data_IF_241630510937
#
_entry.id   IF_241630510937
#
_cell.length_a   1.000
_cell.length_b   1.000
_cell.length_c   1.000
_cell.angle_alpha   90.00
_cell.angle_beta   90.00
_cell.angle_gamma   90.00
#
_symmetry.space_group_name_H-M   'P 1'
#
loop_
_entity.id
_entity.type
_entity.pdbx_description
1 polymer ?
#
# COMPACT_ATOMS: atom_id res chain seq x y z
N UNK A 1 -19.40 -23.08 -3.81
CA UNK A 1 -18.83 -23.09 -5.68
C UNK A 1 -17.37 -23.06 -5.28
N UNK A 2 -17.01 -23.76 -6.16
CA UNK A 2 -15.69 -24.59 -6.49
C UNK A 2 -15.21 -23.58 -7.33
N UNK A 3 -15.55 -22.53 -8.30
CA UNK A 3 -15.32 -22.24 -9.72
C UNK A 3 -14.24 -20.94 -8.98
N UNK A 4 -14.16 -20.51 -8.12
CA UNK A 4 -13.61 -19.14 -7.91
C UNK A 4 -11.79 -19.64 -7.49
N UNK A 5 -11.60 -20.54 -6.62
CA UNK A 5 -10.50 -20.97 -6.24
C UNK A 5 -9.40 -21.73 -7.29
N UNK A 6 -10.43 -22.31 -7.90
CA UNK A 6 -9.66 -23.12 -8.91
C UNK A 6 -9.14 -22.15 -9.81
N UNK A 7 -9.94 -21.06 -10.49
CA UNK A 7 -9.44 -20.12 -11.38
C UNK A 7 -8.21 -19.28 -10.97
N UNK A 8 -8.47 -19.12 -9.69
CA UNK A 8 -7.22 -18.48 -9.10
C UNK A 8 -5.72 -19.33 -9.32
N UNK A 9 -6.14 -20.63 -8.67
CA UNK A 9 -5.21 -20.97 -9.34
C UNK A 9 -4.37 -21.42 -11.06
N UNK A 10 -5.43 -21.71 -11.72
CA UNK A 10 -4.88 -21.83 -13.07
C UNK A 10 -4.64 -20.75 -13.51
N UNK A 11 -4.97 -19.32 -13.06
CA UNK A 11 -4.38 -18.02 -13.99
C UNK A 11 -2.84 -17.78 -13.01
N UNK A 12 -2.85 -18.20 -12.02
CA UNK A 12 -1.76 -18.86 -10.93
C UNK A 12 -0.42 -19.09 -12.36
N UNK A 13 -0.58 -20.15 -12.31
CA UNK A 13 0.19 -21.24 -13.27
C UNK A 13 0.19 -20.96 -14.32
N UNK A 14 -0.79 -20.49 -14.88
CA UNK A 14 -1.20 -19.50 -16.76
C UNK A 14 0.11 -18.38 -16.62
N UNK A 15 -0.23 -17.44 -15.63
CA UNK A 15 0.42 -16.16 -15.10
C UNK A 15 2.35 -16.59 -15.52
N UNK A 16 2.16 -17.91 -14.65
CA UNK A 16 4.06 -18.25 -14.56
C UNK A 16 4.57 -18.83 -15.79
N UNK A 17 3.59 -19.41 -16.40
CA UNK A 17 4.55 -19.77 -18.22
C UNK A 17 4.08 -18.77 -19.08
N UNK A 18 2.93 -17.86 -18.96
CA UNK A 18 2.98 -16.62 -19.61
C UNK A 18 4.28 -15.69 -19.49
N UNK A 19 4.61 -15.48 -18.81
CA UNK A 19 5.36 -14.33 -17.93
C UNK A 19 6.81 -14.67 -17.70
N UNK A 20 7.01 -15.73 -18.88
CA UNK A 20 8.73 -16.16 -18.85
C UNK A 20 9.10 -14.97 -19.45
N UNK A 21 10.48 -14.92 -19.02
CA UNK A 21 11.42 -14.23 -19.72
C UNK A 21 11.80 -14.47 -21.09
N UNK A 22 11.61 -15.56 -21.30
CA UNK A 22 11.64 -15.67 -23.13
C UNK A 22 10.53 -15.25 -23.93
N UNK A 23 8.73 -15.63 -23.12
CA UNK A 23 8.20 -15.00 -23.62
C UNK A 23 8.01 -13.96 -23.84
N UNK A 24 8.31 -12.92 -23.03
CA UNK A 24 8.48 -11.98 -23.03
C UNK A 24 9.21 -11.09 -23.93
N UNK A 25 10.46 -11.41 -24.18
CA UNK A 25 11.68 -11.24 -25.24
C UNK A 25 10.87 -11.63 -26.48
N UNK A 26 9.73 -12.69 -26.64
CA UNK A 26 9.56 -12.87 -27.59
C UNK A 26 8.64 -11.96 -28.27
N UNK A 27 7.55 -11.69 -27.38
CA UNK A 27 6.37 -10.91 -27.79
C UNK A 27 7.32 -9.05 -28.37
N UNK A 28 8.34 -8.78 -27.35
CA UNK A 28 8.84 -7.95 -27.60
C UNK A 28 9.74 -7.83 -29.60
N UNK A 29 9.96 -9.16 -29.54
CA UNK A 29 10.57 -9.82 -30.85
C UNK A 29 9.45 -9.21 -32.21
N UNK A 30 8.32 -10.08 -31.47
CA UNK A 30 7.20 -9.92 -32.58
C UNK A 30 6.37 -8.89 -33.07
N UNK A 31 6.83 -7.95 -31.87
CA UNK A 31 5.84 -6.77 -32.30
C UNK A 31 7.00 -5.85 -32.77
N UNK A 32 8.20 -6.07 -33.38
CA UNK A 32 9.56 -5.33 -33.78
C UNK A 32 9.69 -3.78 -33.09
N UNK A 33 8.99 -4.24 -31.84
CA UNK A 33 9.58 -3.36 -30.81
C UNK A 33 11.09 -3.38 -29.98
N UNK A 34 11.62 -4.77 -30.07
CA UNK A 34 12.59 -5.21 -29.86
C UNK A 34 14.20 -4.42 -30.14
N UNK A 35 14.75 -3.65 -29.43
CA UNK A 35 15.95 -3.36 -30.37
C UNK A 35 16.77 -3.96 -30.48
N UNK A 36 17.10 -4.75 -31.20
CA UNK A 36 18.56 -5.69 -31.65
C UNK A 36 19.79 -5.32 -31.21
N UNK A 37 19.70 -3.79 -31.46
CA UNK A 37 21.19 -2.93 -31.22
C UNK A 37 20.19 -1.49 -30.76
N UNK A 38 20.83 -1.22 -29.61
CA UNK A 38 20.68 -0.17 -28.49
C UNK A 38 21.65 1.45 -29.62
N UNK A 39 22.35 0.68 -30.27
CA UNK A 39 23.05 2.09 -30.81
C UNK A 39 22.49 2.57 -31.80
N UNK A 40 21.64 1.85 -32.72
CA UNK A 40 21.28 2.34 -34.11
C UNK A 40 20.17 3.22 -33.67
N UNK A 41 19.36 3.42 -32.57
CA UNK A 41 18.17 4.28 -32.34
C UNK A 41 19.35 5.51 -32.17
N UNK A 42 19.97 4.98 -30.95
CA UNK A 42 21.42 6.21 -30.60
C UNK A 42 21.82 6.91 -31.37
N UNK A 43 22.66 5.90 -32.24
CA UNK A 43 23.08 7.30 -33.47
C UNK A 43 22.55 7.85 -34.57
N UNK A 44 21.03 7.75 -34.20
CA UNK A 44 20.61 8.49 -35.59
C UNK A 44 20.71 9.69 -35.40
N UNK A 45 21.19 10.07 -36.49
CA UNK A 45 21.33 11.80 -37.11
C UNK A 45 20.41 12.71 -36.18
N UNK A 46 19.08 12.52 -36.00
CA UNK A 46 18.27 13.06 -35.38
C UNK A 46 18.44 13.25 -33.97
N UNK A 47 19.16 12.02 -33.16
CA UNK A 47 19.61 12.36 -31.59
C UNK A 47 20.98 12.52 -31.79
N UNK A 48 21.59 12.47 -33.06
CA UNK A 48 23.44 12.82 -33.31
C UNK A 48 23.43 14.32 -34.08
N UNK A 49 22.99 15.55 -33.08
CA UNK A 49 22.67 16.55 -33.27
C UNK A 49 23.93 17.44 -32.86
N UNK A 50 25.28 16.79 -33.58
CA UNK A 50 26.53 17.74 -33.26
C UNK A 50 27.72 17.54 -33.91
N UNK A 51 27.57 16.16 -34.66
CA UNK A 51 29.58 15.72 -35.03
C UNK A 51 29.88 16.61 -36.13
N UNK A 52 29.22 17.41 -36.95
CA UNK A 52 29.43 18.13 -37.88
C UNK A 52 29.97 19.78 -37.52
N UNK A 53 29.59 20.34 -36.66
CA UNK A 53 29.24 21.65 -36.24
C UNK A 53 30.70 21.88 -36.38
N UNK A 54 31.36 22.63 -37.14
CA UNK A 54 32.34 23.44 -37.30
C UNK A 54 33.56 22.82 -36.19
N UNK A 55 34.67 22.40 -36.81
CA UNK A 55 36.15 22.50 -36.31
C UNK A 55 37.00 23.82 -37.09
N UNK A 56 36.75 24.97 -36.28
CA UNK A 56 37.07 26.01 -36.68
C UNK A 56 37.17 26.78 -34.70
N UNK A 57 39.14 26.14 -34.47
CA UNK A 57 40.30 27.43 -33.81
C UNK A 57 39.58 27.24 -32.01
N UNK A 58 39.97 26.65 -31.02
CA UNK A 58 41.03 26.92 -30.01
C UNK A 58 41.70 26.21 -29.53
N UNK A 59 42.80 26.82 -29.28
CA UNK A 59 43.91 26.21 -28.90
C UNK A 59 44.26 25.43 -27.16
N UNK A 60 44.18 24.39 -27.13
CA UNK A 60 45.32 23.80 -25.72
C UNK A 60 44.48 24.24 -24.52
N UNK A 61 43.89 23.35 -24.09
CA UNK A 61 43.59 23.23 -22.67
C UNK A 61 43.60 21.64 -22.23
N UNK A 62 44.97 21.24 -22.33
CA UNK A 62 45.16 19.88 -21.53
C UNK A 62 45.46 19.91 -20.14
N UNK A 63 44.10 19.96 -19.59
CA UNK A 63 44.31 19.99 -17.83
C UNK A 63 42.53 19.84 -17.34
N UNK A 64 41.55 18.91 -17.52
CA UNK A 64 40.52 18.22 -16.67
C UNK A 64 40.36 17.23 -17.29
N UNK A 65 40.51 15.58 -16.48
CA UNK A 65 39.93 14.71 -16.22
C UNK A 65 39.43 14.78 -14.79
N UNK A 66 38.17 15.72 -15.59
CA UNK A 66 36.54 15.37 -14.29
C UNK A 66 35.69 14.43 -15.54
N UNK A 67 35.66 13.53 -14.47
CA UNK A 67 34.37 12.72 -14.60
C UNK A 67 32.99 13.90 -15.05
N UNK A 68 32.07 13.23 -16.08
CA UNK A 68 31.33 13.79 -16.60
C UNK A 68 30.27 14.06 -15.37
N UNK A 69 30.07 15.67 -15.03
CA UNK A 69 28.59 15.70 -13.81
C UNK A 69 28.08 15.42 -14.46
N UNK A 70 27.12 14.53 -13.32
CA UNK A 70 25.58 13.58 -13.36
C UNK A 70 24.61 14.74 -13.92
N UNK A 71 23.69 14.04 -14.97
CA UNK A 71 23.03 14.44 -16.20
C UNK A 71 22.18 15.94 -15.20
N UNK A 72 22.81 16.89 -15.87
CA UNK A 72 21.49 18.26 -15.16
C UNK A 72 21.53 18.74 -16.87
N UNK A 73 20.62 18.35 -17.34
CA UNK A 73 19.40 18.32 -18.56
C UNK A 73 19.35 17.97 -19.40
N UNK A 74 17.98 17.19 -18.07
CA UNK A 74 16.44 17.35 -19.05
C UNK A 74 16.45 18.60 -19.05
N UNK A 75 15.86 19.37 -20.13
CA UNK A 75 14.89 20.83 -19.82
C UNK A 75 13.33 20.25 -19.55
N UNK A 76 13.33 19.55 -17.90
CA UNK A 76 12.36 19.39 -17.38
C UNK A 76 11.82 20.63 -17.28
N UNK A 77 10.82 20.74 -17.09
CA UNK A 77 8.88 21.62 -17.79
C UNK A 77 8.63 21.13 -16.28
N UNK A 78 9.78 20.89 -15.28
CA UNK A 78 9.39 20.32 -13.71
C UNK A 78 9.84 21.94 -12.99
N UNK A 79 8.71 22.40 -12.45
CA UNK A 79 8.46 22.92 -11.56
C UNK A 79 9.79 23.96 -10.80
N UNK A 80 9.71 25.49 -10.89
CA UNK A 80 10.73 25.96 -10.44
C UNK A 80 11.13 25.77 -8.74
N UNK A 81 10.48 24.95 -7.98
CA UNK A 81 10.67 24.92 -6.96
C UNK A 81 10.99 23.01 -6.82
N UNK A 82 11.36 22.58 -5.84
CA UNK A 82 12.23 21.81 -5.79
C UNK A 82 11.96 20.84 -4.77
N UNK A 83 10.67 20.23 -5.07
CA UNK A 83 9.66 19.63 -3.68
C UNK A 83 10.32 18.56 -3.24
N UNK A 84 10.02 17.77 -1.97
CA UNK A 84 10.57 16.23 -1.94
C UNK A 84 9.93 16.26 -1.11
N UNK A 85 9.40 14.93 -0.70
CA UNK A 85 8.19 14.52 -0.01
C UNK A 85 8.23 14.44 1.48
N UNK A 86 7.58 15.17 1.96
CA UNK A 86 7.81 15.70 3.80
C UNK A 86 7.56 14.43 4.32
N UNK A 87 8.75 14.04 5.92
CA UNK A 87 8.68 13.16 6.35
C UNK A 87 8.35 13.02 7.51
N UNK A 88 8.50 14.95 7.92
CA UNK A 88 8.28 15.44 9.31
C UNK A 88 7.44 16.87 9.41
N UNK A 89 6.68 16.92 10.22
CA UNK A 89 5.38 18.31 10.29
C UNK A 89 6.44 19.52 9.83
N UNK A 90 7.67 19.68 10.30
CA UNK A 90 8.34 20.78 9.92
C UNK A 90 8.77 20.88 8.33
N UNK A 91 9.16 19.79 7.69
CA UNK A 91 9.57 19.60 6.08
C UNK A 91 7.73 20.43 5.45
N UNK A 92 6.85 19.72 6.20
CA UNK A 92 5.40 19.91 5.61
C UNK A 92 5.17 21.64 5.73
N UNK A 93 5.38 22.29 6.78
CA UNK A 93 5.36 23.58 7.35
C UNK A 93 6.12 24.65 6.26
N UNK A 94 7.57 24.59 6.11
CA UNK A 94 8.26 24.61 5.34
C UNK A 94 7.99 24.57 3.68
N UNK A 95 7.50 23.77 3.23
CA UNK A 95 6.75 23.70 1.89
C UNK A 95 5.49 24.33 1.47
N UNK A 96 4.50 24.51 2.61
CA UNK A 96 3.37 25.10 2.99
C UNK A 96 3.39 26.72 2.81
N UNK A 97 4.67 26.91 3.48
CA UNK A 97 4.90 28.83 3.19
C UNK A 97 5.88 29.26 2.10
N UNK A 98 6.39 28.10 1.49
CA UNK A 98 6.84 28.71 -0.16
C UNK A 98 5.35 28.18 -1.31
N UNK A 99 4.77 27.47 -0.68
CA UNK A 99 3.46 27.42 -1.50
C UNK A 99 2.60 28.48 -1.29
N UNK A 100 2.52 29.44 -0.23
CA UNK A 100 1.10 30.92 -0.02
C UNK A 100 2.11 31.77 -0.82
N UNK A 101 3.02 31.34 -1.51
CA UNK A 101 3.68 32.48 -1.96
C UNK A 101 3.88 32.23 -3.98
N UNK A 102 3.17 31.09 -4.21
CA UNK A 102 2.79 30.89 -5.97
C UNK A 102 1.25 31.49 -6.19
N UNK A 103 1.22 31.50 -7.38
CA UNK A 103 0.08 31.57 -7.98
C UNK A 103 -0.71 30.01 -8.24
N UNK A 104 -2.16 30.24 -8.03
CA UNK A 104 -3.01 29.31 -7.75
C UNK A 104 -3.40 28.59 -8.86
N UNK A 105 -2.71 28.38 -9.72
CA UNK A 105 -2.86 27.38 -10.67
C UNK A 105 -1.28 27.08 -11.81
N UNK A 106 -0.79 26.55 -10.55
CA UNK A 106 0.69 26.19 -11.52
C UNK A 106 0.86 24.47 -10.87
N UNK A 107 0.84 23.74 -11.97
CA UNK A 107 1.23 22.17 -11.88
C UNK A 107 2.04 21.95 -10.65
N UNK A 108 3.02 22.84 -10.05
CA UNK A 108 3.49 23.05 -8.91
C UNK A 108 2.91 22.86 -7.48
N UNK A 109 2.24 22.94 -7.53
CA UNK A 109 0.51 23.39 -6.34
C UNK A 109 -0.29 21.45 -6.59
N UNK A 110 -0.66 21.21 -7.53
CA UNK A 110 -1.14 19.98 -7.41
C UNK A 110 0.19 18.71 -7.08
N UNK A 111 0.77 18.50 -7.51
CA UNK A 111 2.28 17.99 -7.23
C UNK A 111 2.70 17.34 -5.88
N UNK A 112 2.38 18.88 -5.12
CA UNK A 112 2.73 19.05 -3.62
C UNK A 112 1.26 18.22 -2.75
N UNK A 113 0.22 18.56 -3.50
CA UNK A 113 -1.14 17.91 -2.92
C UNK A 113 -1.00 16.64 -2.77
N UNK A 114 -0.44 16.10 -4.21
CA UNK A 114 -0.41 14.64 -4.76
C UNK A 114 0.51 13.77 -3.62
N UNK A 115 1.91 14.52 -3.35
CA UNK A 115 2.57 14.21 -2.35
C UNK A 115 2.50 14.11 -0.70
N UNK A 116 1.21 15.17 -0.13
CA UNK A 116 0.80 14.98 0.84
C UNK A 116 -0.32 14.00 1.14
N UNK A 117 -1.07 13.90 -0.03
CA UNK A 117 -2.33 12.57 -0.13
C UNK A 117 -1.63 11.32 0.02
N UNK A 118 -0.33 11.40 -0.71
CA UNK A 118 0.32 9.87 -0.53
C UNK A 118 1.01 9.18 0.65
N UNK A 119 1.47 10.75 1.18
CA UNK A 119 2.17 10.36 2.58
C UNK A 119 1.23 10.11 3.67
N UNK A 120 0.06 10.11 3.58
CA UNK A 120 -1.03 10.16 4.46
C UNK A 120 -1.63 8.64 4.44
N UNK A 121 -1.74 8.38 2.93
CA UNK A 121 -2.42 6.75 2.31
C UNK A 121 -1.02 6.15 3.36
N UNK A 122 0.02 6.37 3.05
CA UNK A 122 1.42 5.32 3.48
C UNK A 122 0.80 5.03 4.68
N UNK A 123 0.72 6.28 5.67
CA UNK A 123 0.54 6.34 7.26
C UNK A 123 -0.71 5.75 7.80
N UNK A 124 -1.57 5.47 7.19
CA UNK A 124 -3.33 5.53 7.48
C UNK A 124 -2.86 3.72 7.17
N UNK A 125 -2.04 3.29 5.85
CA UNK A 125 -1.45 1.78 5.63
C UNK A 125 -1.37 0.88 6.95
N UNK A 126 0.04 2.01 7.39
CA UNK A 126 0.74 1.14 8.83
C UNK A 126 -0.31 1.36 9.74
N UNK A 127 -0.99 2.33 10.15
CA UNK A 127 -2.25 2.60 11.27
C UNK A 127 -2.64 0.94 11.25
N UNK A 128 -3.53 0.83 9.68
CA UNK A 128 -4.83 -0.56 9.90
C UNK A 128 -3.65 -1.82 10.26
N UNK A 129 -2.75 -1.83 9.69
CA UNK A 129 -1.93 -2.83 9.71
C UNK A 129 -1.25 -2.96 11.27
N UNK A 130 -0.68 -2.10 11.99
CA UNK A 130 -0.52 -2.37 13.35
C UNK A 130 -2.07 -2.58 14.26
N UNK A 131 -3.37 -1.68 13.67
CA UNK A 131 -4.98 -2.25 14.94
C UNK A 131 -4.87 -3.68 14.43
N UNK A 132 -4.84 -4.18 12.92
CA UNK A 132 -5.13 -5.68 12.85
C UNK A 132 -3.91 -6.38 12.99
N UNK A 133 -2.97 -6.08 13.31
CA UNK A 133 -1.81 -7.05 14.55
C UNK A 133 -1.88 -6.95 16.29
N UNK A 134 -2.76 -5.63 16.68
CA UNK A 134 -3.38 -5.72 17.69
C UNK A 134 -4.31 -6.57 18.25
N UNK A 135 -5.20 -6.81 17.42
CA UNK A 135 -6.62 -6.92 17.10
C UNK A 135 -6.40 -8.88 17.52
N UNK A 136 -5.36 -9.29 16.33
CA UNK A 136 -4.97 -10.61 16.46
C UNK A 136 -4.40 -10.73 17.40
N UNK A 137 -3.58 -10.04 18.14
CA UNK A 137 -2.64 -10.31 19.52
C UNK A 137 -3.57 -10.38 20.64
N UNK A 138 -4.78 -9.85 20.78
CA UNK A 138 -5.44 -9.46 22.01
C UNK A 138 -6.39 -10.98 21.62
N UNK A 139 -7.00 -11.38 20.64
CA UNK A 139 -7.87 -12.66 20.38
C UNK A 139 -6.70 -13.94 20.71
N UNK A 140 -5.48 -13.90 20.58
CA UNK A 140 -4.69 -14.55 20.73
C UNK A 140 -4.39 -15.01 22.53
N UNK A 141 -4.75 -13.55 22.97
CA UNK A 141 -4.40 -13.28 24.57
C UNK A 141 -5.28 -13.83 25.18
N UNK A 142 -6.79 -13.66 24.71
CA UNK A 142 -8.14 -14.02 25.24
C UNK A 142 -8.27 -15.53 24.81
N UNK A 143 -7.63 -16.12 23.63
CA UNK A 143 -8.09 -17.74 23.62
C UNK A 143 -6.89 -18.13 24.84
N UNK A 144 -5.86 -17.62 24.89
CA UNK A 144 -4.69 -18.22 25.72
C UNK A 144 -5.74 -18.20 27.73
N UNK A 145 -6.22 -17.61 27.82
CA UNK A 145 -7.08 -17.18 28.74
C UNK A 145 -7.71 -18.26 29.36
N UNK A 146 -7.44 -18.68 30.69
CA UNK A 146 -7.97 -19.33 31.59
C UNK A 146 -8.84 -19.18 31.95
N UNK A 147 -9.88 -20.16 31.29
CA UNK A 147 -11.42 -19.79 31.06
C UNK A 147 -12.07 -20.36 32.71
N UNK A 148 -12.90 -19.79 33.36
CA UNK A 148 -13.24 -20.16 34.62
C UNK A 148 -14.50 -21.30 34.23
N UNK A 149 -14.09 -22.25 35.06
CA UNK A 149 -14.90 -23.57 35.00
C UNK A 149 -15.90 -23.29 36.41
N UNK A 150 -17.23 -23.58 35.58
CA UNK A 150 -18.28 -23.61 36.66
C UNK A 150 -18.33 -24.91 37.66
N UNK A 151 -19.17 -25.20 38.55
CA UNK A 151 -19.07 -26.49 38.94
C UNK A 151 -20.52 -27.07 38.57
N UNK A 152 -20.42 -28.17 38.14
CA UNK A 152 -21.71 -28.95 37.88
C UNK A 152 -22.60 -29.00 39.33
N UNK A 153 -23.93 -28.80 39.35
CA UNK A 153 -24.55 -29.74 40.59
C UNK A 153 -24.91 -30.93 40.11
N UNK A 154 -24.43 -32.01 41.01
CA UNK A 154 -25.24 -32.96 41.12
C UNK A 154 -26.16 -33.47 41.94
N UNK A 155 -27.33 -34.36 41.56
CA UNK A 155 -28.17 -34.05 42.61
C UNK A 155 -27.42 -35.43 43.94
N UNK A 156 -28.06 -35.52 44.78
CA UNK A 156 -27.59 -36.09 46.33
C UNK A 156 -27.80 -37.48 45.81
N UNK A 157 -28.81 -38.04 44.81
CA UNK A 157 -28.91 -39.61 45.00
C UNK A 157 -28.38 -39.94 43.77
N UNK A 158 -27.55 -39.02 43.12
CA UNK A 158 -27.19 -39.40 41.42
C UNK A 158 -25.40 -39.72 41.82
N UNK A 159 -24.32 -40.77 41.77
CA UNK A 159 -23.39 -40.79 41.69
C UNK A 159 -22.53 -39.92 40.49
N UNK A 160 -22.80 -39.57 39.07
CA UNK A 160 -22.51 -38.82 38.37
C UNK A 160 -23.46 -37.49 37.87
N UNK A 161 -22.74 -36.83 37.17
CA UNK A 161 -23.39 -35.58 36.72
C UNK A 161 -24.25 -35.97 35.47
N UNK A 162 -25.59 -35.61 35.45
CA UNK A 162 -26.51 -35.91 34.31
C UNK A 162 -26.19 -35.11 33.31
N UNK A 163 -26.23 -35.14 31.58
CA UNK A 163 -25.66 -34.99 30.54
C UNK A 163 -26.77 -33.41 30.77
N UNK A 164 -27.76 -33.26 31.12
CA UNK A 164 -28.49 -32.16 31.12
C UNK A 164 -28.25 -30.55 31.94
N UNK A 165 -27.48 -31.61 32.92
CA UNK A 165 -27.06 -30.34 34.21
C UNK A 165 -25.66 -30.57 33.84
N UNK A 166 -24.96 -31.02 32.86
CA UNK A 166 -23.65 -30.29 32.31
C UNK A 166 -23.88 -29.31 31.26
N UNK A 167 -24.68 -29.65 29.95
CA UNK A 167 -24.95 -28.86 29.69
C UNK A 167 -25.61 -27.15 29.96
N UNK A 168 -26.60 -27.22 30.59
CA UNK A 168 -27.18 -26.19 31.20
C UNK A 168 -25.80 -25.26 32.45
N UNK A 169 -25.11 -26.03 32.80
CA UNK A 169 -23.88 -24.67 33.55
C UNK A 169 -23.01 -24.85 32.60
N UNK A 170 -22.70 -25.35 31.40
CA UNK A 170 -21.90 -24.89 30.21
C UNK A 170 -22.75 -23.52 29.70
N UNK A 171 -23.80 -23.77 29.83
CA UNK A 171 -24.59 -22.74 28.62
C UNK A 171 -24.86 -21.39 29.97
N UNK A 172 -25.01 -21.98 31.54
CA UNK A 172 -24.74 -20.52 32.57
C UNK A 172 -23.52 -20.00 33.02
N UNK A 173 -22.57 -20.55 32.57
CA UNK A 173 -20.97 -20.12 32.18
C UNK A 173 -20.86 -19.62 31.16
N UNK A 174 -20.89 -19.65 30.07
CA UNK A 174 -20.71 -18.94 28.68
C UNK A 174 -21.67 -17.43 28.47
N UNK A 175 -22.85 -17.63 29.48
CA UNK A 175 -23.35 -16.40 29.75
C UNK A 175 -23.29 -15.34 30.84
N UNK A 176 -22.43 -16.05 31.63
CA UNK A 176 -21.94 -15.00 32.76
C UNK A 176 -20.39 -14.47 32.64
N UNK A 177 -20.00 -14.92 31.14
CA UNK A 177 -18.73 -14.76 30.45
C UNK A 177 -19.15 -13.29 29.66
N UNK A 178 -19.90 -13.50 28.89
CA UNK A 178 -20.30 -12.16 28.07
C UNK A 178 -21.26 -11.03 28.92
N UNK A 179 -22.18 -11.33 30.20
CA UNK A 179 -22.41 -10.20 30.30
C UNK A 179 -21.42 -9.41 31.65
N UNK A 180 -20.37 -9.81 31.57
CA UNK A 180 -19.18 -9.08 32.27
C UNK A 180 -18.16 -8.28 31.31
N UNK A 181 -18.42 -8.34 29.99
CA UNK A 181 -17.70 -8.18 28.74
C UNK A 181 -18.89 -6.86 28.43
N UNK A 182 -19.38 -6.93 28.51
CA UNK A 182 -21.18 -5.93 28.13
C UNK A 182 -20.98 -4.81 29.39
N UNK A 183 -20.05 -4.97 30.72
CA UNK A 183 -19.92 -4.09 31.35
C UNK A 183 -19.17 -2.86 31.17
N UNK A 184 -17.79 -2.60 30.39
CA UNK A 184 -16.87 -2.07 30.88
C UNK A 184 -16.82 -1.32 28.77
N UNK A 185 -17.74 -1.17 28.29
CA UNK A 185 -17.97 -0.20 26.83
C UNK A 185 -19.41 0.35 26.76
N UNK A 186 -20.00 1.07 26.77
CA UNK A 186 -20.66 1.88 26.00
C UNK A 186 -21.08 3.20 26.51
N UNK A 187 -20.10 3.43 25.93
CA UNK A 187 -20.12 5.17 25.41
C UNK A 187 -19.79 5.29 23.65
N UNK A 188 -20.91 4.36 23.07
CA UNK A 188 -20.50 4.71 21.33
C UNK A 188 -21.99 5.46 21.03
N UNK A 189 -21.51 6.72 20.70
CA UNK A 189 -22.66 7.91 20.31
C UNK A 189 -23.20 7.02 18.91
N UNK A 190 -24.90 7.23 18.96
CA UNK A 190 -26.04 6.81 18.37
C UNK A 190 -25.56 7.47 16.94
N UNK A 191 -24.73 7.32 15.84
CA UNK A 191 -24.82 8.48 14.67
C UNK A 191 -25.76 7.35 13.61
N UNK A 192 -26.81 6.86 13.51
CA UNK A 192 -27.39 7.25 11.87
C UNK A 192 -26.98 6.40 11.24
N UNK A 193 -27.81 5.34 10.57
CA UNK A 193 -27.95 4.08 9.63
C UNK A 193 -28.23 5.05 8.84
N UNK A 194 -27.28 5.80 7.41
CA UNK A 194 -27.92 6.20 6.14
C UNK A 194 -27.42 5.52 5.56
N UNK A 195 -28.66 3.76 5.07
CA UNK A 195 -28.86 3.36 3.83
C UNK A 195 -29.30 3.89 2.72
N UNK A 196 -28.31 4.07 2.05
CA UNK A 196 -28.76 4.76 0.29
C UNK A 196 -29.42 3.50 -0.05
N UNK A 197 -30.01 3.88 -0.13
CA UNK A 197 -31.46 2.66 -1.63
C UNK A 197 -31.68 3.27 -2.87
N UNK A 198 -30.77 2.33 -3.69
CA UNK A 198 -30.85 2.66 -5.31
C UNK A 198 -31.85 2.06 -6.05
N UNK A 199 -33.04 3.08 -6.20
CA UNK A 199 -34.06 2.69 -7.29
C UNK A 199 -33.59 1.95 -8.39
N UNK A 200 -34.25 1.13 -9.01
CA UNK A 200 -34.19 0.40 -10.02
C UNK A 200 -34.57 1.24 -11.00
N UNK A 201 -34.63 1.72 -11.73
CA UNK A 201 -36.16 1.84 -12.98
C UNK A 201 -35.43 0.92 -14.39
#
# INVERSE_FOLDING_TARGET
PIGKQNFLLCYQKAREQALSSSNIKGGWKASGLWPVSIAKPLLSRLLLENSNKGKRNAPNAADSLKTPLSIKSWPSEASQVAWTTPRKSKDLKAQVLHFSQLESDMPTKRLLFRKITKGFDEKDSLLAKAQLQIQALETQLEAARPKRRRKVETSPNSRFADIKAIQHAQEKANVAENNKEDGEESEISENEKNCIVVQVD
#
